data_IF_375177959781
#
_entry.id   IF_375177959781
#
_cell.length_a   1.000
_cell.length_b   1.000
_cell.length_c   1.000
_cell.angle_alpha   90.00
_cell.angle_beta   90.00
_cell.angle_gamma   90.00
#
_symmetry.space_group_name_H-M   'P 1'
#
loop_
_entity.id
_entity.type
_entity.pdbx_description
1 polymer ?
#
# COMPACT_ATOMS: atom_id res chain seq x y z
N UNK A 1 3.62 -4.65 21.47
CA UNK A 1 4.50 -3.57 20.79
C UNK A 1 4.38 -2.34 21.29
N UNK A 2 3.30 -1.62 21.27
CA UNK A 2 3.55 -0.39 22.04
C UNK A 2 3.61 -0.21 23.39
N UNK A 3 2.90 -1.52 24.25
CA UNK A 3 3.58 -2.04 26.02
C UNK A 3 4.66 -1.92 25.81
N UNK A 4 5.77 -2.36 24.61
CA UNK A 4 6.81 -2.61 25.29
C UNK A 4 7.67 -1.70 24.29
N UNK A 5 7.65 -0.59 24.45
CA UNK A 5 8.11 0.70 24.30
C UNK A 5 8.98 0.86 22.84
N UNK A 6 8.23 0.36 21.98
CA UNK A 6 8.87 0.33 20.70
C UNK A 6 8.97 1.84 20.21
N UNK A 7 9.75 2.35 19.38
CA UNK A 7 9.77 3.75 18.27
C UNK A 7 8.77 3.39 17.33
N UNK A 8 8.88 2.74 16.22
CA UNK A 8 8.17 2.40 15.25
C UNK A 8 7.45 1.05 15.13
N UNK A 9 6.25 0.96 14.29
CA UNK A 9 5.91 -0.40 13.60
C UNK A 9 6.16 -0.13 12.05
N UNK A 10 6.02 -1.59 11.09
CA UNK A 10 6.38 -1.73 10.03
C UNK A 10 6.06 -3.22 9.78
N UNK A 11 4.52 -2.75 9.24
CA UNK A 11 4.48 -4.29 8.29
C UNK A 11 4.96 -4.89 7.26
N UNK A 12 5.45 -5.62 7.11
CA UNK A 12 6.50 -6.81 6.16
C UNK A 12 5.61 -7.04 5.24
N UNK A 13 4.21 -6.87 4.71
CA UNK A 13 3.24 -7.49 3.68
C UNK A 13 2.59 -6.37 3.47
N UNK A 14 2.14 -6.53 2.11
CA UNK A 14 0.92 -5.34 1.06
C UNK A 14 -0.29 -5.70 1.60
N UNK A 15 -0.44 -6.88 1.91
CA UNK A 15 -1.73 -7.22 2.08
C UNK A 15 -2.34 -7.07 3.41
N UNK A 16 -1.39 -7.26 4.67
CA UNK A 16 -1.56 -6.69 5.68
C UNK A 16 -2.27 -5.08 6.33
N UNK A 17 -1.47 -4.57 5.31
CA UNK A 17 -1.75 -3.19 5.80
C UNK A 17 -3.28 -2.80 5.75
N UNK A 18 -4.03 -3.20 4.94
CA UNK A 18 -5.38 -2.73 5.03
C UNK A 18 -6.18 -3.35 6.17
N UNK A 19 -6.03 -4.70 6.93
CA UNK A 19 -6.00 -4.85 8.30
C UNK A 19 -5.56 -3.89 9.04
N UNK A 20 -4.07 -3.41 9.01
CA UNK A 20 -3.20 -2.92 10.11
C UNK A 20 -3.49 -1.19 10.01
N UNK A 21 -3.47 -0.77 8.98
CA UNK A 21 -3.42 0.71 8.72
C UNK A 21 -4.47 1.44 9.63
N UNK A 22 -6.06 0.91 9.94
CA UNK A 22 -6.95 1.83 10.77
C UNK A 22 -6.41 1.29 12.08
N UNK A 23 -6.15 0.03 12.38
CA UNK A 23 -5.76 -0.52 13.96
C UNK A 23 -4.55 0.84 14.30
N UNK A 24 -3.87 0.99 13.75
CA UNK A 24 -2.80 2.13 14.10
C UNK A 24 -2.89 3.50 14.15
N UNK A 25 -4.03 4.07 13.23
CA UNK A 25 -4.36 5.00 13.50
C UNK A 25 -5.08 5.84 14.73
N UNK A 26 -5.52 4.56 15.74
CA UNK A 26 -5.81 4.86 16.88
C UNK A 26 -4.85 4.55 17.83
N UNK A 27 -3.45 4.31 17.56
CA UNK A 27 -2.30 4.06 18.62
C UNK A 27 -1.59 5.55 18.24
N UNK A 28 -0.30 5.51 19.69
CA UNK A 28 0.53 6.29 19.81
C UNK A 28 1.88 6.14 19.18
N UNK A 29 2.18 5.09 18.47
CA UNK A 29 3.47 4.43 18.35
C UNK A 29 3.49 5.23 16.66
N UNK A 30 4.32 5.64 15.79
CA UNK A 30 3.95 5.45 14.17
C UNK A 30 4.57 4.45 13.71
N UNK A 31 3.27 4.43 12.84
CA UNK A 31 2.89 3.22 11.82
C UNK A 31 3.53 3.77 10.31
N UNK A 32 4.86 3.07 9.80
CA UNK A 32 5.42 3.16 8.78
C UNK A 32 4.35 2.75 7.63
N UNK A 33 3.25 3.21 6.80
CA UNK A 33 2.44 2.50 5.70
C UNK A 33 3.67 2.51 4.56
N UNK A 34 3.49 0.93 3.94
CA UNK A 34 4.64 0.87 2.59
C UNK A 34 4.51 1.54 1.50
N UNK A 35 3.40 1.95 0.96
CA UNK A 35 3.07 2.64 0.82
C UNK A 35 3.62 4.16 0.07
N UNK A 36 3.80 4.75 1.16
CA UNK A 36 4.45 5.86 1.52
C UNK A 36 5.88 5.93 0.70
N UNK A 37 6.91 4.99 1.50
CA UNK A 37 8.27 5.02 0.58
C UNK A 37 8.33 4.75 -0.94
N UNK A 38 6.75 3.94 -1.57
CA UNK A 38 6.87 3.61 -2.95
C UNK A 38 6.48 5.01 -3.53
N UNK A 39 5.32 5.62 -2.99
CA UNK A 39 4.96 6.91 -3.57
C UNK A 39 5.90 7.89 -3.67
N UNK A 40 6.67 8.19 -2.47
CA UNK A 40 8.01 8.86 -2.80
C UNK A 40 8.53 8.56 -4.00
N UNK A 41 8.71 7.72 -4.06
CA UNK A 41 10.18 7.14 -5.45
C UNK A 41 9.81 7.28 -6.30
N UNK A 42 8.33 6.65 -6.46
CA UNK A 42 7.60 7.38 -7.69
C UNK A 42 7.27 8.89 -8.53
N UNK A 43 6.88 9.57 -7.44
CA UNK A 43 7.23 10.83 -7.77
C UNK A 43 8.28 11.51 -7.85
N UNK A 44 8.98 10.92 -6.58
CA UNK A 44 10.93 11.44 -7.93
C UNK A 44 10.94 11.13 -8.59
N UNK A 45 10.75 10.03 -9.20
CA UNK A 45 10.98 9.39 -10.87
C UNK A 45 9.86 10.05 -12.16
N UNK A 46 9.14 11.13 -11.23
CA UNK A 46 8.14 11.90 -11.87
C UNK A 46 7.09 11.06 -12.77
N UNK A 47 6.81 9.91 -12.59
CA UNK A 47 5.77 9.55 -12.98
C UNK A 47 4.17 9.92 -12.63
N UNK A 48 3.31 10.00 -13.32
CA UNK A 48 2.12 10.26 -13.05
C UNK A 48 1.02 8.98 -12.84
N UNK A 49 1.55 7.98 -13.88
CA UNK A 49 0.31 7.08 -13.90
C UNK A 49 1.16 5.46 -13.91
N UNK A 50 1.13 4.70 -13.33
CA UNK A 50 2.16 3.58 -12.60
C UNK A 50 1.15 2.31 -12.75
N UNK A 51 1.82 0.91 -12.96
CA UNK A 51 0.84 -0.34 -13.17
C UNK A 51 1.14 -0.90 -11.53
N UNK A 52 0.21 -0.96 -10.70
CA UNK A 52 -0.21 -1.75 -9.69
C UNK A 52 -0.20 -3.14 -9.78
N UNK A 53 0.29 -3.84 -9.24
CA UNK A 53 0.59 -5.48 -9.40
C UNK A 53 0.64 -6.14 -7.61
N UNK A 54 0.28 -7.14 -7.76
CA UNK A 54 0.32 -8.18 -6.59
C UNK A 54 -1.08 -9.01 -6.27
N UNK A 55 -0.83 -9.13 -4.63
CA UNK A 55 -2.04 -10.13 -4.76
C UNK A 55 -3.58 -9.67 -5.56
N UNK A 56 -4.72 -9.98 -5.29
CA UNK A 56 -5.91 -9.68 -5.57
C UNK A 56 -6.53 -9.07 -5.08
N UNK A 57 -5.95 -9.35 -3.12
CA UNK A 57 -6.56 -8.09 -2.06
C UNK A 57 -5.97 -7.01 -2.27
N UNK A 58 -4.74 -6.81 -3.04
CA UNK A 58 -3.80 -5.62 -3.02
C UNK A 58 -4.75 -4.99 -4.79
N UNK A 59 -4.59 -5.57 -5.64
CA UNK A 59 -4.85 -4.99 -6.98
C UNK A 59 -6.51 -4.44 -6.54
N UNK A 60 -7.29 -5.19 -6.26
CA UNK A 60 -8.62 -4.63 -5.99
C UNK A 60 -9.29 -3.76 -4.93
N UNK A 61 -7.52 -3.63 -3.47
CA UNK A 61 -8.31 -2.67 -2.80
C UNK A 61 -8.24 -0.85 -3.21
N UNK A 62 -9.05 0.07 -2.88
CA UNK A 62 -8.75 1.37 -3.31
C UNK A 62 -7.43 1.94 -2.22
N UNK A 63 -7.19 1.41 -1.18
CA UNK A 63 -6.68 2.00 -0.47
C UNK A 63 -5.15 2.28 -0.90
N UNK A 64 -4.38 1.71 -1.63
CA UNK A 64 -3.54 1.74 -2.38
C UNK A 64 -3.47 3.60 -3.52
N UNK A 65 -4.42 2.92 -4.21
CA UNK A 65 -4.60 3.48 -5.09
C UNK A 65 -5.02 5.25 -4.53
N UNK A 66 -6.00 5.06 -3.53
CA UNK A 66 -6.02 6.05 -3.11
C UNK A 66 -5.39 6.93 -2.02
N UNK A 67 -4.34 6.22 -1.38
CA UNK A 67 -3.47 6.74 -0.89
C UNK A 67 -2.76 7.19 -1.64
N UNK A 68 -2.17 7.17 -2.72
CA UNK A 68 -1.28 7.23 -3.93
C UNK A 68 -1.73 8.49 -4.80
N UNK A 69 -3.07 9.07 -4.81
CA UNK A 69 -3.58 9.77 -5.39
C UNK A 69 -3.60 11.34 -4.86
N UNK A 70 -4.58 10.82 -3.72
CA UNK A 70 -4.11 11.77 -2.51
C UNK A 70 -3.25 12.31 -1.93
N UNK A 71 -2.15 11.48 -1.59
CA UNK A 71 -0.65 11.91 -0.56
C UNK A 71 0.33 12.08 -1.89
N UNK A 72 0.03 11.60 -3.28
CA UNK A 72 1.57 11.72 -4.06
C UNK A 72 1.00 12.76 -5.31
N UNK A 73 -0.27 12.24 -5.84
CA UNK A 73 -0.93 12.77 -6.74
C UNK A 73 -0.46 12.30 -8.23
N UNK A 74 -0.83 10.92 -7.77
CA UNK A 74 -0.26 10.26 -9.23
C UNK A 74 -1.49 8.95 -9.24
N UNK A 75 -1.58 8.36 -10.51
CA UNK A 75 -2.47 7.32 -10.40
C UNK A 75 -2.48 6.15 -10.71
N UNK A 76 -2.85 4.97 -10.38
CA UNK A 76 -2.66 3.44 -10.35
C UNK A 76 -3.57 2.94 -11.25
N UNK A 77 -3.29 2.22 -12.31
CA UNK A 77 -3.47 1.01 -13.27
C UNK A 77 -3.61 -0.42 -12.68
N UNK A 78 -4.65 -0.81 -12.71
CA UNK A 78 -4.78 -2.59 -12.39
C UNK A 78 -5.09 -3.25 -13.48
N UNK A 79 -4.81 -4.42 -13.87
CA UNK A 79 -4.95 -5.48 -14.56
C UNK A 79 -6.61 -5.41 -14.92
N UNK A 80 -7.04 -6.56 -15.90
CA UNK A 80 -8.90 -6.87 -16.04
C UNK A 80 -8.55 -8.06 -15.28
N UNK A 81 -9.63 -8.04 -14.72
CA UNK A 81 -10.15 -9.27 -13.77
C UNK A 81 -9.70 -10.49 -14.28
N UNK A 82 -9.24 -11.07 -14.98
CA UNK A 82 -8.72 -12.19 -15.40
C UNK A 82 -7.48 -12.67 -15.46
N UNK A 83 -6.42 -11.01 -16.20
CA UNK A 83 -5.27 -10.88 -15.69
C UNK A 83 -4.90 -10.82 -13.53
N UNK A 84 -5.50 -10.27 -13.53
CA UNK A 84 -5.45 -9.96 -11.78
C UNK A 84 -5.70 -11.80 -11.41
N UNK A 85 -6.78 -12.32 -12.16
CA UNK A 85 -6.60 -13.98 -11.05
C UNK A 85 -5.29 -14.52 -11.50
N UNK A 86 -4.67 -14.69 -12.74
CA UNK A 86 -3.31 -15.19 -13.08
C UNK A 86 -2.18 -14.29 -12.17
N UNK A 87 -2.35 -13.41 -11.98
CA UNK A 87 -0.94 -12.54 -11.07
C UNK A 87 -1.05 -13.11 -9.65
N UNK A 88 -2.94 -13.23 -9.24
CA UNK A 88 -2.55 -13.66 -7.80
C UNK A 88 -2.30 -14.95 -7.42
N UNK A 89 -2.64 -15.64 -8.64
CA UNK A 89 -2.54 -17.65 -8.35
C UNK A 89 -0.43 -17.36 -8.64
N UNK A 90 0.46 -16.55 -9.17
CA UNK A 90 1.50 -16.82 -9.10
C UNK A 90 2.47 -16.12 -8.06
N UNK A 91 1.31 -15.07 -6.98
CA UNK A 91 2.24 -14.62 -6.07
C UNK A 91 1.38 -15.49 -4.54
#
# INVERSE_FOLDING_TARGET
LEAAGVDLVVSVSNTLHRAVAPIMEKRRTPFLHIADPTGEAIRAAGLKRVGLLGTGATMRSPLFAERFRTKFGFETIAPGEADMEIVDRII
#
